data_IF_746719497657
#
_entry.id   IF_746719497657
#
_cell.length_a   1.000
_cell.length_b   1.000
_cell.length_c   1.000
_cell.angle_alpha   90.00
_cell.angle_beta   90.00
_cell.angle_gamma   90.00
#
_symmetry.space_group_name_H-M   'P 1'
#
loop_
_entity.id
_entity.type
_entity.pdbx_description
1 polymer ?
#
# COMPACT_ATOMS: atom_id res chain seq x y z
N UNK A 1 -10.27 19.39 -16.74
CA UNK A 1 -11.34 17.84 -16.81
C UNK A 1 -12.39 18.87 -15.58
N UNK A 2 -13.26 19.36 -15.90
CA UNK A 2 -14.30 20.25 -15.30
C UNK A 2 -15.73 18.57 -15.20
N UNK A 3 -16.04 18.37 -14.26
CA UNK A 3 -17.25 17.28 -14.13
C UNK A 3 -18.27 17.82 -13.20
N UNK A 4 -19.25 17.84 -13.36
CA UNK A 4 -20.64 18.00 -12.52
C UNK A 4 -22.28 16.79 -12.65
N UNK A 5 -22.86 16.92 -11.73
CA UNK A 5 -23.46 15.86 -11.80
C UNK A 5 -25.00 16.31 -12.05
N UNK A 6 -25.42 15.78 -13.55
CA UNK A 6 -26.57 16.05 -14.08
C UNK A 6 -27.45 15.47 -13.15
N UNK A 7 -28.91 16.02 -13.59
CA UNK A 7 -30.55 15.45 -13.01
C UNK A 7 -30.93 14.45 -12.99
N UNK A 8 -30.29 13.88 -13.73
CA UNK A 8 -30.48 11.83 -13.95
C UNK A 8 -28.71 11.75 -13.73
N UNK A 9 -28.52 10.02 -13.17
CA UNK A 9 -27.73 9.78 -12.39
C UNK A 9 -26.74 9.42 -13.63
N UNK A 10 -26.36 10.49 -14.38
CA UNK A 10 -25.54 9.85 -15.69
C UNK A 10 -24.10 10.99 -15.51
N UNK A 11 -23.16 10.25 -15.75
CA UNK A 11 -21.99 11.34 -15.93
C UNK A 11 -22.24 11.99 -17.28
N UNK A 12 -21.95 13.13 -17.55
CA UNK A 12 -22.19 13.98 -18.31
C UNK A 12 -20.85 14.67 -18.54
N UNK A 13 -20.14 14.21 -19.78
CA UNK A 13 -18.67 15.11 -20.25
C UNK A 13 -18.93 16.22 -20.58
N UNK A 14 -18.62 17.28 -20.02
CA UNK A 14 -19.14 18.83 -20.36
C UNK A 14 -18.32 19.66 -21.41
N UNK A 15 -16.78 18.99 -21.37
CA UNK A 15 -15.78 20.01 -22.13
C UNK A 15 -14.68 19.19 -22.38
N UNK A 16 -14.56 18.77 -23.40
CA UNK A 16 -12.69 18.38 -23.99
C UNK A 16 -12.32 19.68 -24.22
N UNK A 17 -11.04 19.54 -24.12
CA UNK A 17 -10.51 20.52 -25.09
C UNK A 17 -8.94 19.74 -25.76
N UNK A 18 -8.86 19.39 -26.77
CA UNK A 18 -8.21 18.78 -27.28
C UNK A 18 -6.41 19.06 -27.77
N UNK A 19 -7.06 20.37 -27.45
CA UNK A 19 -5.51 21.70 -28.43
C UNK A 19 -4.70 21.81 -26.81
N UNK A 20 -3.73 21.18 -27.33
CA UNK A 20 -2.33 21.27 -26.66
C UNK A 20 -1.30 22.38 -27.34
N UNK A 21 -0.52 23.12 -26.02
CA UNK A 21 0.43 23.92 -26.63
C UNK A 21 1.54 23.26 -26.77
N UNK A 22 1.69 21.97 -27.26
CA UNK A 22 2.79 21.25 -27.33
C UNK A 22 2.49 19.74 -27.68
N UNK A 23 3.48 18.98 -28.64
CA UNK A 23 3.58 17.62 -29.02
C UNK A 23 2.94 16.86 -27.64
N UNK A 24 1.90 16.45 -27.71
CA UNK A 24 1.69 14.94 -26.74
C UNK A 24 2.39 13.82 -27.23
N UNK A 25 3.20 13.35 -26.49
CA UNK A 25 4.11 12.23 -26.59
C UNK A 25 3.56 11.38 -25.45
N UNK A 26 2.79 9.94 -25.96
CA UNK A 26 2.56 9.10 -24.84
C UNK A 26 4.19 8.15 -24.49
N UNK A 27 5.31 8.28 -25.38
CA UNK A 27 6.54 7.65 -24.53
C UNK A 27 6.54 8.60 -23.83
N UNK A 28 6.17 9.99 -23.31
CA UNK A 28 6.34 10.54 -21.75
C UNK A 28 5.76 9.87 -21.11
N UNK A 29 4.74 9.09 -21.01
CA UNK A 29 3.85 8.58 -20.22
C UNK A 29 4.55 7.61 -19.11
N UNK A 30 5.54 7.35 -19.42
CA UNK A 30 5.99 5.93 -19.01
C UNK A 30 7.10 6.63 -17.66
N UNK A 31 7.37 7.74 -17.72
CA UNK A 31 7.75 8.67 -16.53
C UNK A 31 6.66 8.52 -15.40
N UNK A 32 5.40 8.77 -15.50
CA UNK A 32 4.92 8.96 -14.66
C UNK A 32 4.43 7.38 -13.92
N UNK A 33 4.62 7.63 -12.56
CA UNK A 33 4.25 6.23 -11.48
C UNK A 33 3.31 5.55 -12.32
N UNK A 34 1.72 6.24 -11.63
CA UNK A 34 0.48 5.74 -12.15
C UNK A 34 0.88 4.90 -13.81
N UNK A 35 1.67 5.04 -14.95
CA UNK A 35 1.50 4.63 -16.27
C UNK A 35 2.46 3.21 -15.92
N UNK A 36 3.09 3.08 -14.69
CA UNK A 36 4.03 1.92 -14.95
C UNK A 36 3.52 0.64 -14.72
N UNK A 37 2.61 0.15 -15.59
CA UNK A 37 1.89 -1.16 -14.65
C UNK A 37 2.53 -2.75 -15.57
N UNK A 38 3.32 -3.54 -14.98
CA UNK A 38 3.93 -4.51 -15.42
C UNK A 38 2.36 -5.18 -16.14
N UNK A 39 2.62 -5.48 -17.67
CA UNK A 39 1.66 -6.16 -18.28
C UNK A 39 1.72 -7.76 -18.08
N UNK A 40 0.11 -8.82 -18.00
CA UNK A 40 0.26 -9.92 -17.53
C UNK A 40 1.72 -11.07 -18.24
N UNK A 41 1.60 -10.67 -19.28
CA UNK A 41 3.34 -11.53 -19.84
C UNK A 41 3.98 -11.23 -19.54
N UNK A 42 4.60 -9.80 -19.20
CA UNK A 42 5.65 -9.57 -18.84
C UNK A 42 6.21 -10.26 -17.52
N UNK A 43 4.46 -9.98 -16.43
CA UNK A 43 4.24 -10.83 -14.68
C UNK A 43 5.12 -12.08 -15.20
N UNK A 44 4.12 -13.38 -15.70
CA UNK A 44 4.40 -14.29 -16.44
C UNK A 44 6.05 -15.12 -16.40
N UNK A 45 6.28 -13.99 -17.26
CA UNK A 45 7.61 -14.07 -17.65
C UNK A 45 8.94 -13.94 -16.76
N UNK A 46 7.88 -13.02 -15.52
CA UNK A 46 9.32 -12.56 -14.51
C UNK A 46 9.30 -13.57 -13.67
N UNK A 47 8.37 -14.62 -13.37
CA UNK A 47 8.40 -15.54 -12.18
C UNK A 47 9.11 -16.85 -12.65
N UNK A 48 8.77 -17.36 -14.23
CA UNK A 48 9.38 -18.41 -14.41
C UNK A 48 11.09 -17.91 -14.46
N UNK A 49 11.39 -16.70 -14.80
CA UNK A 49 13.27 -16.54 -14.77
C UNK A 49 13.35 -16.17 -13.02
N UNK A 50 12.71 -16.16 -12.41
CA UNK A 50 12.81 -15.81 -11.32
C UNK A 50 13.13 -17.37 -10.34
N UNK A 51 11.89 -18.24 -10.61
CA UNK A 51 12.08 -19.39 -10.39
C UNK A 51 13.26 -20.38 -10.64
N UNK A 52 14.01 -19.93 -12.15
CA UNK A 52 15.19 -20.17 -12.83
C UNK A 52 16.38 -19.78 -12.45
N UNK A 53 16.49 -18.77 -11.50
CA UNK A 53 17.70 -18.05 -10.12
C UNK A 53 17.87 -17.12 -11.36
N UNK A 54 17.45 -16.61 -12.67
CA UNK A 54 17.95 -15.88 -13.49
C UNK A 54 17.71 -13.92 -12.92
N UNK A 55 18.76 -13.38 -13.10
CA UNK A 55 18.68 -12.25 -12.72
C UNK A 55 17.99 -11.03 -13.31
N UNK A 56 17.15 -10.57 -12.48
CA UNK A 56 16.60 -9.57 -12.54
C UNK A 56 16.41 -8.44 -13.92
N UNK A 57 18.04 -8.11 -13.88
CA UNK A 57 17.86 -7.05 -14.94
C UNK A 57 17.80 -7.82 -15.95
N UNK A 58 18.70 -9.23 -16.64
CA UNK A 58 18.64 -10.30 -17.70
C UNK A 58 17.20 -10.11 -18.20
N UNK A 59 16.09 -10.53 -16.63
CA UNK A 59 14.77 -10.40 -17.35
C UNK A 59 14.19 -9.31 -18.03
N UNK A 60 14.86 -8.21 -17.38
CA UNK A 60 14.55 -6.72 -17.65
C UNK A 60 14.74 -6.93 -19.34
N UNK A 61 16.26 -7.07 -19.69
CA UNK A 61 16.46 -6.79 -20.84
C UNK A 61 15.63 -7.44 -22.08
N UNK A 62 15.88 -9.08 -21.31
CA UNK A 62 14.92 -9.78 -22.43
C UNK A 62 13.61 -9.41 -22.98
N UNK A 63 12.58 -8.89 -21.79
CA UNK A 63 11.34 -8.51 -22.30
C UNK A 63 11.79 -7.09 -22.68
N UNK A 64 12.56 -6.11 -22.87
CA UNK A 64 12.99 -4.80 -23.69
C UNK A 64 13.20 -5.18 -25.33
N UNK A 65 13.89 -6.17 -25.10
CA UNK A 65 14.64 -6.86 -26.87
C UNK A 65 13.41 -7.80 -27.04
N UNK A 66 12.21 -8.01 -26.52
CA UNK A 66 11.01 -8.55 -27.69
C UNK A 66 10.60 -7.80 -28.07
N UNK A 67 10.36 -6.23 -27.39
CA UNK A 67 9.67 -4.91 -27.80
C UNK A 67 10.21 -3.89 -28.82
N UNK A 68 11.68 -4.51 -28.97
CA UNK A 68 12.56 -3.40 -30.10
C UNK A 68 13.24 -2.63 -28.80
N UNK A 69 13.71 -2.66 -27.89
CA UNK A 69 14.44 -1.86 -26.38
C UNK A 69 13.46 -1.25 -25.60
N UNK A 70 14.24 -0.80 -24.70
CA UNK A 70 13.57 -0.22 -23.20
C UNK A 70 12.90 0.57 -23.35
N UNK A 71 13.09 1.33 -24.36
CA UNK A 71 11.84 3.07 -24.46
C UNK A 71 10.94 2.49 -24.94
N UNK A 72 10.40 0.85 -25.64
CA UNK A 72 9.20 0.59 -25.74
C UNK A 72 8.33 0.10 -24.73
N UNK A 73 8.96 -0.01 -23.33
CA UNK A 73 8.49 -0.80 -22.27
C UNK A 73 7.60 0.05 -21.64
N UNK A 74 6.42 -0.27 -20.86
CA UNK A 74 5.67 0.79 -19.86
C UNK A 74 6.17 0.60 -18.36
N UNK A 75 7.47 -0.12 -18.30
CA UNK A 75 7.95 -0.13 -17.21
C UNK A 75 9.43 -0.22 -16.96
N UNK A 76 9.97 -0.06 -15.77
CA UNK A 76 11.50 -0.32 -15.85
C UNK A 76 12.08 -0.74 -15.23
N UNK A 77 13.90 -1.33 -15.13
CA UNK A 77 13.71 -2.34 -14.06
C UNK A 77 13.59 -2.60 -12.77
N UNK A 78 13.46 -1.19 -12.83
CA UNK A 78 13.52 -1.40 -11.00
C UNK A 78 11.77 -1.82 -10.82
N UNK A 79 10.95 -1.74 -11.75
CA UNK A 79 9.57 -2.51 -11.57
C UNK A 79 9.48 -3.94 -11.43
N UNK A 80 10.62 -4.49 -12.20
CA UNK A 80 10.91 -5.56 -12.27
C UNK A 80 11.58 -6.26 -10.73
N UNK A 81 12.48 -5.68 -10.29
CA UNK A 81 13.00 -6.26 -9.25
C UNK A 81 12.08 -5.43 -7.84
N UNK A 82 11.21 -4.44 -7.96
CA UNK A 82 10.51 -4.32 -7.03
C UNK A 82 9.02 -5.62 -6.94
N UNK A 83 8.60 -6.18 -8.15
CA UNK A 83 7.32 -7.57 -8.66
C UNK A 83 8.44 -8.17 -7.74
N UNK A 84 9.66 -8.72 -7.93
CA UNK A 84 10.03 -9.89 -7.50
C UNK A 84 10.14 -9.96 -6.26
N UNK A 85 10.31 -8.56 -5.56
CA UNK A 85 10.64 -8.76 -4.15
C UNK A 85 9.52 -8.35 -3.24
N UNK A 86 8.39 -7.62 -3.30
CA UNK A 86 7.53 -7.90 -2.93
C UNK A 86 6.45 -8.95 -3.10
N UNK A 87 6.30 -9.24 -4.25
CA UNK A 87 5.67 -10.82 -4.81
C UNK A 87 6.22 -11.82 -4.96
N UNK A 88 7.31 -12.32 -5.28
CA UNK A 88 7.72 -13.71 -5.14
C UNK A 88 8.71 -14.17 -4.22
N UNK A 89 9.21 -12.72 -3.69
CA UNK A 89 10.39 -13.22 -2.53
C UNK A 89 9.88 -12.26 -1.57
N UNK A 90 8.71 -12.31 -1.18
CA UNK A 90 8.35 -11.39 0.03
C UNK A 90 8.80 -12.10 1.26
N UNK A 91 9.43 -12.40 2.09
CA UNK A 91 9.94 -13.12 3.16
C UNK A 91 8.47 -13.63 3.57
N UNK A 92 8.37 -14.76 4.36
CA UNK A 92 7.43 -15.38 4.98
C UNK A 92 6.74 -14.38 5.73
N UNK A 93 5.62 -13.82 5.34
CA UNK A 93 4.85 -12.66 6.00
C UNK A 93 4.35 -13.52 7.23
N UNK A 94 4.09 -14.87 7.47
CA UNK A 94 3.48 -15.25 8.61
C UNK A 94 5.01 -15.18 9.45
N UNK A 95 6.00 -15.40 9.47
CA UNK A 95 7.52 -15.72 9.49
C UNK A 95 7.56 -13.68 10.97
N UNK A 96 7.24 -13.29 9.79
CA UNK A 96 7.26 -11.70 10.13
C UNK A 96 6.29 -11.07 10.91
N UNK A 97 4.81 -11.51 11.08
CA UNK A 97 3.82 -11.33 11.60
C UNK A 97 4.12 -12.19 13.24
N UNK A 98 4.61 -13.16 13.01
CA UNK A 98 4.63 -14.11 14.02
C UNK A 98 5.61 -13.44 15.36
N UNK A 99 6.71 -12.77 14.70
CA UNK A 99 7.52 -12.05 15.52
C UNK A 99 7.24 -10.67 15.69
N UNK A 100 5.94 -9.87 14.80
CA UNK A 100 5.36 -9.07 15.67
C UNK A 100 4.56 -9.46 16.53
N UNK A 101 3.47 -10.70 16.46
CA UNK A 101 2.77 -10.87 17.78
C UNK A 101 3.54 -11.24 18.94
N UNK A 102 4.69 -11.41 18.80
CA UNK A 102 5.45 -12.06 19.82
C UNK A 102 6.17 -10.58 20.31
N UNK A 103 6.31 -9.72 19.75
CA UNK A 103 7.00 -8.14 20.22
C UNK A 103 5.54 -7.58 20.98
N UNK A 104 4.28 -7.44 20.31
CA UNK A 104 2.74 -7.13 21.18
C UNK A 104 2.28 -7.89 22.56
N UNK A 105 2.58 -9.02 23.09
CA UNK A 105 2.68 -9.70 23.45
C UNK A 105 3.93 -9.61 24.79
N UNK A 106 5.10 -9.22 24.47
CA UNK A 106 6.00 -8.70 25.38
C UNK A 106 5.85 -7.62 25.54
N UNK A 107 5.24 -6.77 24.72
CA UNK A 107 4.64 -5.42 25.57
C UNK A 107 3.46 -4.84 26.07
N UNK A 108 2.67 -6.00 25.71
CA UNK A 108 1.93 -5.65 27.18
C UNK A 108 1.74 -6.58 28.28
N UNK A 109 2.77 -7.40 28.65
CA UNK A 109 3.56 -7.77 30.10
C UNK A 109 4.09 -6.93 30.28
N UNK A 110 5.20 -5.95 29.44
CA UNK A 110 5.65 -4.75 30.07
C UNK A 110 4.90 -3.44 30.34
N UNK A 111 4.02 -2.92 29.76
CA UNK A 111 3.39 -1.28 29.66
C UNK A 111 2.51 -2.03 30.04
N UNK A 112 1.72 -1.69 31.30
CA UNK A 112 0.48 -0.97 31.57
C UNK A 112 -0.23 -0.36 30.80
N UNK A 113 -1.37 -0.26 30.47
CA UNK A 113 -2.31 0.13 29.36
C UNK A 113 -1.83 -0.14 27.93
N UNK A 114 -1.14 -0.84 27.63
CA UNK A 114 -0.75 -0.83 26.33
C UNK A 114 -2.02 -2.09 25.86
N UNK A 115 -2.43 -1.76 24.49
CA UNK A 115 -3.40 -2.66 23.59
C UNK A 115 -2.92 -3.16 22.44
N UNK A 116 -2.99 -4.23 21.96
CA UNK A 116 -3.48 -4.65 21.01
C UNK A 116 -4.58 -5.86 20.56
N UNK A 117 -5.10 -5.79 19.09
CA UNK A 117 -5.25 -6.85 18.66
C UNK A 117 -5.00 -7.48 17.34
N UNK A 118 -5.15 -8.81 17.18
CA UNK A 118 -4.66 -9.26 15.94
C UNK A 118 -5.67 -10.14 15.10
N UNK A 119 -6.37 -9.79 13.87
CA UNK A 119 -7.58 -10.27 13.23
C UNK A 119 -6.32 -11.65 12.43
N UNK A 120 -7.04 -12.85 12.58
CA UNK A 120 -6.33 -14.02 11.84
C UNK A 120 -7.71 -14.38 10.70
N UNK A 121 -7.45 -14.82 9.78
CA UNK A 121 -8.51 -15.87 8.59
C UNK A 121 -8.99 -16.89 9.31
N UNK A 122 -9.62 -17.68 8.98
CA UNK A 122 -10.03 -19.35 9.06
C UNK A 122 -8.40 -19.96 9.04
N UNK A 123 -7.70 -20.13 8.32
CA UNK A 123 -6.43 -20.23 7.50
C UNK A 123 -5.23 -20.07 8.44
N UNK A 124 -5.48 -19.00 9.69
CA UNK A 124 -4.82 -18.60 10.59
C UNK A 124 -3.40 -17.46 9.83
N UNK A 125 -4.22 -16.91 8.99
CA UNK A 125 -3.34 -16.03 8.24
C UNK A 125 -3.82 -14.49 8.62
N UNK A 126 -2.69 -13.87 8.37
CA UNK A 126 -2.89 -12.21 8.87
C UNK A 126 -4.08 -11.97 8.60
N UNK A 127 -5.02 -10.95 9.01
CA UNK A 127 -5.76 -10.05 7.94
C UNK A 127 -5.84 -9.01 8.61
N UNK A 128 -5.60 -8.49 9.74
CA UNK A 128 -5.33 -6.97 10.52
C UNK A 128 -4.86 -7.12 12.19
N UNK A 129 -3.78 -5.88 12.33
CA UNK A 129 -3.46 -5.55 13.36
C UNK A 129 -3.93 -4.44 14.19
N UNK A 130 -4.28 -3.74 15.17
CA UNK A 130 -4.36 -2.29 15.77
C UNK A 130 -3.48 -2.81 17.22
N UNK A 131 -2.40 -1.54 17.52
CA UNK A 131 -1.97 -1.35 18.51
C UNK A 131 -2.30 0.00 18.85
N UNK A 132 -2.17 0.20 20.19
CA UNK A 132 -1.60 1.27 21.11
C UNK A 132 -1.08 1.42 22.08
N UNK A 133 -0.18 2.19 22.18
CA UNK A 133 0.79 2.25 23.62
C UNK A 133 -0.11 3.02 24.48
N UNK A 134 0.63 2.80 25.58
CA UNK A 134 -0.02 3.58 27.15
C UNK A 134 0.22 5.15 27.21
N UNK A 135 0.97 5.61 25.93
CA UNK A 135 1.17 7.22 25.90
C UNK A 135 -0.22 7.78 24.57
N UNK A 136 -0.59 6.86 23.98
CA UNK A 136 -1.78 6.71 23.15
C UNK A 136 -3.04 7.05 23.78
N UNK A 137 -3.39 5.84 24.66
CA UNK A 137 -4.67 6.12 25.45
C UNK A 137 -4.88 7.32 26.26
N UNK A 138 -3.30 7.33 27.00
CA UNK A 138 -3.80 8.84 27.74
C UNK A 138 -3.74 9.95 26.96
N UNK A 139 -3.32 9.96 25.77
CA UNK A 139 -3.33 11.46 24.37
C UNK A 139 -5.11 10.89 24.52
N UNK A 140 -5.38 9.93 23.99
CA UNK A 140 -6.96 9.94 23.75
C UNK A 140 -7.99 10.28 24.30
N UNK A 141 -7.31 10.24 25.99
CA UNK A 141 -8.23 10.71 26.89
C UNK A 141 -8.69 12.34 27.13
N UNK A 142 -7.34 12.79 26.60
CA UNK A 142 -7.45 14.26 26.78
C UNK A 142 -8.07 14.91 24.95
N UNK A 143 -7.56 14.34 24.34
CA UNK A 143 -7.64 15.03 22.56
C UNK A 143 -8.48 13.77 21.40
N UNK A 144 -9.47 13.11 22.17
CA UNK A 144 -10.10 11.85 21.62
C UNK A 144 -11.12 12.67 20.80
N UNK A 145 -11.60 14.23 21.21
CA UNK A 145 -12.54 14.34 20.28
C UNK A 145 -12.74 14.64 19.00
N UNK A 146 -11.40 14.37 17.94
CA UNK A 146 -11.11 14.35 17.00
C UNK A 146 -10.16 13.50 16.19
N UNK A 147 -10.85 12.53 15.85
CA UNK A 147 -9.50 11.14 15.28
C UNK A 147 -9.22 11.36 13.73
N UNK A 148 -7.91 11.77 13.25
CA UNK A 148 -8.27 11.47 11.89
C UNK A 148 -7.64 10.11 11.61
N UNK A 149 -7.85 9.03 10.44
CA UNK A 149 -7.58 7.74 10.02
C UNK A 149 -7.24 8.18 8.58
N UNK A 150 -5.84 7.67 8.83
CA UNK A 150 -4.93 7.57 7.41
C UNK A 150 -4.26 6.39 6.73
N UNK A 151 -4.55 5.87 5.61
CA UNK A 151 -3.29 4.78 5.57
C UNK A 151 -2.40 5.40 4.13
N UNK A 152 -2.66 6.79 3.74
CA UNK A 152 -1.75 7.01 2.35
C UNK A 152 -0.65 7.00 2.28
N UNK A 153 0.37 6.71 3.78
CA UNK A 153 1.82 7.04 3.93
C UNK A 153 2.57 6.14 3.49
N UNK A 154 2.15 4.62 4.24
CA UNK A 154 3.49 4.23 3.68
C UNK A 154 2.55 2.23 3.90
N UNK A 155 3.03 1.53 3.06
CA UNK A 155 3.03 -0.02 2.81
C UNK A 155 4.52 -0.04 3.14
N UNK A 156 4.31 -1.67 4.09
CA UNK A 156 5.20 -1.82 4.21
C UNK A 156 6.19 -3.16 2.92
N UNK A 157 7.39 -3.83 3.59
CA UNK A 157 7.97 -4.23 2.86
C UNK A 157 6.91 -5.41 1.49
N UNK A 158 6.37 -6.13 2.44
CA UNK A 158 4.84 -6.70 2.08
C UNK A 158 3.71 -6.31 1.89
N UNK A 159 3.58 -4.67 1.29
CA UNK A 159 2.63 -4.08 0.62
C UNK A 159 1.59 -3.95 1.84
N UNK A 160 1.58 -4.37 2.77
CA UNK A 160 0.90 -4.04 4.16
C UNK A 160 0.49 -2.91 4.37
N UNK A 161 -0.69 -2.06 4.14
CA UNK A 161 -1.31 -0.55 4.25
C UNK A 161 -1.04 -0.17 5.37
N UNK A 162 -0.25 0.41 5.69
CA UNK A 162 -0.39 1.10 7.68
C UNK A 162 -1.09 2.45 7.81
N UNK A 163 -1.51 2.25 8.70
CA UNK A 163 -2.90 2.74 9.28
C UNK A 163 -2.17 3.82 10.29
N UNK A 164 -2.57 5.15 10.68
CA UNK A 164 -2.27 6.11 11.86
C UNK A 164 -3.55 6.22 12.44
N UNK A 165 -3.77 6.56 13.43
CA UNK A 165 -4.85 7.73 14.08
C UNK A 165 -4.32 8.54 15.01
N UNK A 166 -4.54 9.92 14.42
CA UNK A 166 -4.20 11.13 14.75
C UNK A 166 -5.15 11.43 15.52
N UNK A 167 -5.06 11.99 16.50
CA UNK A 167 -5.68 13.77 17.24
C UNK A 167 -5.13 14.56 17.01
N UNK A 168 -5.69 15.96 17.30
CA UNK A 168 -5.17 17.06 17.43
C UNK A 168 -5.40 17.71 19.07
N UNK A 169 -3.86 18.19 19.23
CA UNK A 169 -3.91 18.46 20.78
C UNK A 169 -4.44 19.99 20.93
N UNK A 170 -4.42 20.73 22.28
CA UNK A 170 -4.24 21.72 22.68
C UNK A 170 -3.77 22.70 21.75
N UNK A 171 -2.85 22.31 21.50
CA UNK A 171 -1.78 23.55 20.43
C UNK A 171 -2.36 23.67 18.87
N UNK A 172 -3.08 22.54 18.19
CA UNK A 172 -3.48 22.48 17.68
C UNK A 172 -2.67 21.49 16.58
N UNK A 173 -1.47 20.61 17.21
CA UNK A 173 -0.31 19.63 16.76
C UNK A 173 -1.05 18.79 16.67
N UNK A 174 -0.49 17.40 15.66
CA UNK A 174 -0.62 15.71 15.75
C UNK A 174 -0.54 15.11 16.50
N UNK A 175 -1.26 14.20 17.30
CA UNK A 175 -0.23 13.79 18.40
C UNK A 175 -1.40 11.65 17.73
N UNK A 176 -0.05 11.21 17.94
CA UNK A 176 -0.44 9.41 17.88
C UNK A 176 -1.12 8.94 18.58
N UNK A 177 -2.27 8.51 18.58
CA UNK A 177 -3.53 8.00 19.07
C UNK A 177 -3.29 6.60 19.31
N UNK A 178 -2.97 5.97 18.16
CA UNK A 178 -2.89 4.59 17.93
C UNK A 178 -2.20 4.43 16.28
N UNK A 179 -2.25 2.81 16.29
CA UNK A 179 -1.79 2.55 14.73
C UNK A 179 -2.69 1.27 14.30
N UNK A 180 -3.16 0.86 13.04
CA UNK A 180 -3.20 -0.34 12.58
C UNK A 180 -2.43 -0.53 11.59
N UNK A 181 -2.31 -2.16 10.92
CA UNK A 181 -2.11 -2.91 10.17
C UNK A 181 -2.58 -3.47 9.21
N UNK A 182 -3.31 -3.32 8.24
CA UNK A 182 -4.34 -3.93 7.49
C UNK A 182 -3.84 -5.30 6.46
N UNK A 183 -4.37 -5.98 6.20
CA UNK A 183 -3.91 -7.40 5.12
C UNK A 183 -4.00 -6.82 3.69
N UNK A 184 -5.22 -5.93 3.65
CA UNK A 184 -5.67 -5.28 2.16
C UNK A 184 -6.65 -4.10 2.28
N UNK A 185 -6.50 -3.45 1.56
CA UNK A 185 -7.38 -1.89 1.33
C UNK A 185 -9.14 -2.34 1.27
N UNK A 186 -9.71 -3.71 1.58
CA UNK A 186 -10.62 -4.17 1.15
C UNK A 186 -11.46 -4.07 2.85
N UNK A 187 -12.85 -3.21 2.47
CA UNK A 187 -13.91 -3.03 3.79
C UNK A 187 -14.19 -3.82 5.01
N UNK A 188 -13.42 -5.54 4.67
CA UNK A 188 -13.69 -6.12 5.89
C UNK A 188 -12.57 -5.67 6.92
N UNK A 189 -11.26 -5.24 6.28
CA UNK A 189 -10.19 -5.25 7.31
C UNK A 189 -10.58 -4.10 8.06
N UNK A 190 -10.86 -2.97 7.45
CA UNK A 190 -11.76 -1.35 7.85
C UNK A 190 -12.23 -1.58 8.57
N UNK A 191 -13.66 -1.85 8.33
CA UNK A 191 -14.33 -2.52 9.38
C UNK A 191 -14.26 -3.29 10.91
N UNK A 192 -13.38 -4.45 10.94
CA UNK A 192 -12.73 -4.91 11.68
C UNK A 192 -11.69 -3.74 12.56
N UNK A 193 -11.11 -3.05 12.18
CA UNK A 193 -10.45 -2.43 12.99
C UNK A 193 -11.15 -0.86 13.45
N UNK A 194 -12.15 -0.92 13.00
CA UNK A 194 -12.91 0.37 13.72
C UNK A 194 -14.10 -0.68 14.52
N UNK A 195 -13.84 -1.67 15.15
CA UNK A 195 -14.75 -2.49 16.16
C UNK A 195 -14.13 -2.95 17.31
#
# INVERSE_FOLDING_TARGET
>A
MQSSIGKKHDWVLLKVELNHSHPCSTKKAVHYHENRELTMHAKCIIEVNDEAGIRPNKTFLALANEVGGPSNLSFSEKNVRNYISSTLRSTNVNADVKEMLNYYMQMKELISNYFYAVNLNKDNKFMSAVWVDARCRASYEYYGDMVSFDTTYSTNRHGLPFAAFIGVNHHGKSTLLGCALLGSEEIPNFEWVFT
#
